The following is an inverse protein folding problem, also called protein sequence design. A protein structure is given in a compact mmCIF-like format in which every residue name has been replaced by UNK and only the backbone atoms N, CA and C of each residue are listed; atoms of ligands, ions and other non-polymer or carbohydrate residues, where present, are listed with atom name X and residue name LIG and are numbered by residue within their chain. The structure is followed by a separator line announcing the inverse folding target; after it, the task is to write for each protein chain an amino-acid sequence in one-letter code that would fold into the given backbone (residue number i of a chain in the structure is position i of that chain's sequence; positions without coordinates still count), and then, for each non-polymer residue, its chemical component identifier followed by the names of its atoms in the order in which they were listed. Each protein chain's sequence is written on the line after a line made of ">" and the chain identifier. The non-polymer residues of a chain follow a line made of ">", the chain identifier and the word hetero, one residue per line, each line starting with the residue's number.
data_IF_816828891838
#
_entry.id   IF_816828891838
#
_cell.length_a   1.000
_cell.length_b   1.000
_cell.length_c   1.000
_cell.angle_alpha   90.00
_cell.angle_beta   90.00
_cell.angle_gamma   90.00
#
_symmetry.space_group_name_H-M   'P 1'
#
loop_
_entity.id
_entity.type
_entity.pdbx_description
1 polymer ?
#
# COMPACT_ATOMS: atom_id res chain seq x y z
N UNK A 1 -61.26 -19.80 16.48
CA UNK A 1 -60.29 -20.44 16.16
C UNK A 1 -59.03 -20.60 16.17
N UNK A 2 -57.88 -21.39 16.60
CA UNK A 2 -56.87 -21.30 16.91
C UNK A 2 -55.98 -20.95 15.96
N UNK A 3 -56.46 -20.77 14.12
CA UNK A 3 -55.70 -20.01 13.25
C UNK A 3 -55.26 -18.54 12.95
N UNK A 4 -56.95 -18.30 13.99
CA UNK A 4 -57.07 -16.42 14.23
C UNK A 4 -55.98 -16.21 14.69
N UNK A 5 -55.65 -16.78 16.27
CA UNK A 5 -55.00 -16.36 17.28
C UNK A 5 -53.15 -16.71 16.64
N UNK A 6 -53.01 -17.64 15.94
CA UNK A 6 -51.67 -17.49 14.68
C UNK A 6 -52.05 -16.52 14.07
N UNK A 7 -52.49 -16.12 13.56
CA UNK A 7 -52.60 -15.29 12.44
C UNK A 7 -52.50 -13.47 13.25
N UNK A 8 -52.81 -13.85 14.12
CA UNK A 8 -52.40 -12.42 15.32
C UNK A 8 -51.39 -11.89 15.88
N UNK A 9 -50.89 -13.41 16.17
CA UNK A 9 -49.67 -13.11 16.63
C UNK A 9 -48.32 -12.86 15.57
N UNK A 10 -48.20 -13.66 14.20
CA UNK A 10 -47.77 -13.82 13.12
C UNK A 10 -47.75 -12.35 12.93
N UNK A 11 -48.91 -11.61 12.24
CA UNK A 11 -48.77 -10.46 12.28
C UNK A 11 -48.37 -9.38 13.23
N UNK A 12 -48.45 -9.19 14.52
CA UNK A 12 -47.31 -8.67 15.27
C UNK A 12 -46.45 -8.57 15.46
N UNK A 13 -46.01 -10.20 15.31
CA UNK A 13 -43.98 -10.09 15.23
C UNK A 13 -43.49 -9.94 13.82
N UNK A 14 -44.39 -9.73 12.45
CA UNK A 14 -44.26 -9.09 11.59
C UNK A 14 -43.51 -7.52 12.23
N UNK A 15 -44.88 -6.57 12.10
CA UNK A 15 -45.04 -5.17 12.70
C UNK A 15 -43.45 -4.98 13.61
N UNK A 16 -43.63 -5.81 14.36
CA UNK A 16 -42.06 -5.89 15.53
C UNK A 16 -40.98 -5.69 14.71
N UNK A 17 -40.43 -6.84 13.91
CA UNK A 17 -39.69 -6.99 12.94
C UNK A 17 -39.50 -5.70 12.21
N UNK A 18 -40.55 -5.30 11.16
CA UNK A 18 -40.77 -4.14 10.24
C UNK A 18 -39.71 -2.46 11.26
N UNK A 19 -40.76 -2.53 12.09
CA UNK A 19 -40.44 -1.04 12.89
C UNK A 19 -38.77 -1.18 13.59
N UNK A 20 -38.62 -2.47 13.96
CA UNK A 20 -37.15 -2.63 14.65
C UNK A 20 -35.88 -2.54 12.88
N UNK A 21 -36.51 -3.03 12.27
CA UNK A 21 -35.92 -2.41 10.54
C UNK A 21 -35.72 -0.95 10.29
N UNK A 22 -36.61 -0.46 10.33
CA UNK A 22 -36.94 1.15 10.07
C UNK A 22 -36.08 1.77 10.65
N UNK A 23 -36.21 1.63 12.24
CA UNK A 23 -35.23 2.33 13.54
C UNK A 23 -33.99 2.51 13.11
N UNK A 24 -33.29 0.54 12.65
CA UNK A 24 -31.88 0.66 12.31
C UNK A 24 -31.67 1.13 11.39
N UNK A 25 -32.33 1.41 10.23
CA UNK A 25 -32.01 1.98 9.39
C UNK A 25 -31.97 3.33 9.36
N UNK A 26 -33.12 4.06 10.15
CA UNK A 26 -33.24 5.83 10.68
C UNK A 26 -31.52 6.09 11.67
N UNK A 27 -31.26 5.02 12.58
CA UNK A 27 -30.44 4.96 13.17
C UNK A 27 -28.64 5.06 12.60
N UNK A 28 -28.78 4.16 11.66
CA UNK A 28 -27.57 4.02 10.49
C UNK A 28 -27.10 5.22 9.84
N UNK A 29 -28.74 6.13 9.27
CA UNK A 29 -28.58 7.24 8.49
C UNK A 29 -28.07 8.28 9.49
N UNK A 30 -28.77 8.27 11.05
CA UNK A 30 -28.42 9.37 11.97
C UNK A 30 -26.95 9.38 11.77
N UNK A 31 -26.43 7.98 11.98
CA UNK A 31 -24.97 7.77 12.27
C UNK A 31 -24.21 8.18 10.98
N UNK A 32 -24.39 8.58 10.19
CA UNK A 32 -24.15 9.40 8.79
C UNK A 32 -24.35 10.91 8.74
N UNK A 33 -25.04 11.21 9.59
CA UNK A 33 -25.19 12.68 9.44
C UNK A 33 -23.64 13.15 9.75
N UNK A 34 -23.05 14.76 9.07
CA UNK A 34 -22.03 14.84 9.34
C UNK A 34 -22.62 16.37 10.08
N UNK A 35 -22.42 16.87 10.56
CA UNK A 35 -22.73 18.43 12.04
C UNK A 35 -22.00 19.26 10.82
N UNK A 36 -23.20 20.09 10.50
CA UNK A 36 -22.89 21.34 10.08
C UNK A 36 -21.77 22.61 10.26
N UNK A 37 -21.32 22.20 11.05
CA UNK A 37 -20.00 22.76 11.34
C UNK A 37 -18.85 22.03 11.42
N UNK A 38 -18.82 20.73 11.25
CA UNK A 38 -17.70 19.84 11.26
C UNK A 38 -16.63 20.16 10.34
N UNK A 39 -15.35 20.71 11.52
CA UNK A 39 -14.11 20.48 10.41
C UNK A 39 -13.77 19.48 10.13
N UNK A 40 -12.68 19.74 9.27
CA UNK A 40 -12.02 18.57 8.17
C UNK A 40 -11.53 17.26 9.41
N UNK A 41 -10.73 17.80 10.25
CA UNK A 41 -10.44 16.75 11.25
C UNK A 41 -11.54 15.75 11.49
N UNK A 42 -12.57 16.92 12.19
CA UNK A 42 -13.50 15.69 12.68
C UNK A 42 -14.28 14.54 11.57
N UNK A 43 -14.58 15.05 10.56
CA UNK A 43 -15.11 14.56 9.72
C UNK A 43 -14.06 13.01 9.05
N UNK A 44 -12.94 13.51 9.50
CA UNK A 44 -11.74 12.59 9.42
C UNK A 44 -12.00 11.38 10.09
N UNK A 45 -12.16 11.98 11.69
CA UNK A 45 -12.31 11.13 12.61
C UNK A 45 -13.40 10.08 12.93
N UNK A 46 -14.35 10.83 12.15
CA UNK A 46 -15.98 9.99 12.18
C UNK A 46 -15.56 9.02 10.79
N UNK A 47 -15.14 8.99 9.48
CA UNK A 47 -14.49 7.83 8.73
C UNK A 47 -13.45 6.95 9.03
N UNK A 48 -12.49 7.38 10.22
CA UNK A 48 -11.54 6.14 10.64
C UNK A 48 -12.39 5.21 12.42
N UNK A 49 -13.64 5.92 12.40
CA UNK A 49 -14.72 5.40 13.31
C UNK A 49 -15.14 4.35 12.79
N UNK A 50 -15.47 4.21 11.27
CA UNK A 50 -16.27 3.39 10.43
C UNK A 50 -15.55 2.31 10.27
N UNK A 51 -14.04 2.72 9.79
CA UNK A 51 -13.26 1.73 9.64
C UNK A 51 -12.83 0.79 10.23
N UNK A 52 -12.88 1.69 12.18
CA UNK A 52 -12.87 0.14 12.87
C UNK A 52 -13.90 0.01 13.30
N UNK A 53 -15.19 -0.04 12.93
CA UNK A 53 -16.23 -0.55 12.62
C UNK A 53 -16.95 -1.89 11.49
N UNK A 54 -15.12 -1.87 10.77
CA UNK A 54 -15.71 -2.46 9.84
C UNK A 54 -16.69 -2.49 8.51
N UNK A 55 -16.68 -1.16 8.89
CA UNK A 55 -17.77 -0.52 7.83
C UNK A 55 -17.06 0.95 7.04
N UNK A 56 -16.18 -0.21 5.68
CA UNK A 56 -15.59 0.69 4.66
C UNK A 56 -16.21 1.32 3.96
N UNK A 57 -17.34 0.86 3.12
CA UNK A 57 -18.16 1.96 2.45
C UNK A 57 -18.81 3.27 2.87
N UNK A 58 -19.16 3.01 4.49
CA UNK A 58 -19.66 4.12 5.25
C UNK A 58 -18.27 5.15 5.92
N UNK A 59 -16.80 4.54 5.87
CA UNK A 59 -16.37 5.39 5.89
C UNK A 59 -15.82 6.30 5.10
N UNK A 60 -15.86 5.76 3.69
CA UNK A 60 -15.68 6.53 2.29
C UNK A 60 -16.67 7.45 2.10
N UNK A 61 -18.12 7.67 2.42
CA UNK A 61 -18.68 8.65 2.84
C UNK A 61 -18.03 10.05 3.27
N UNK A 62 -17.73 9.37 4.75
CA UNK A 62 -17.16 10.93 5.36
C UNK A 62 -15.75 11.17 5.03
N UNK A 63 -14.39 10.30 4.30
CA UNK A 63 -13.55 10.63 3.24
C UNK A 63 -13.72 11.26 2.28
N UNK A 64 -14.77 10.96 1.69
CA UNK A 64 -15.43 12.01 0.72
C UNK A 64 -15.86 13.74 1.05
N UNK A 65 -16.68 13.39 1.97
CA UNK A 65 -17.16 14.80 2.48
C UNK A 65 -15.82 15.68 3.34
N UNK A 66 -15.08 14.64 3.30
CA UNK A 66 -13.86 15.64 4.22
C UNK A 66 -12.65 16.15 2.64
N UNK A 67 -12.95 15.37 1.62
CA UNK A 67 -12.19 15.90 0.43
C UNK A 67 -12.91 17.20 -0.04
N UNK A 68 -14.65 17.46 -0.22
CA UNK A 68 -15.21 18.47 -0.75
C UNK A 68 -15.02 19.16 -0.01
N UNK A 69 -13.93 19.36 1.55
CA UNK A 69 -14.08 20.42 1.95
C UNK A 69 -12.39 20.66 1.76
N UNK A 70 -11.71 20.09 1.48
CA UNK A 70 -9.97 20.16 1.33
C UNK A 70 -10.00 18.52 0.20
N UNK A 71 -9.74 19.30 -1.10
CA UNK A 71 -9.69 18.00 -2.15
C UNK A 71 -8.01 17.56 -2.14
N UNK A 72 -7.42 18.16 -1.21
CA UNK A 72 -5.81 17.76 -1.30
C UNK A 72 -5.41 17.12 -0.12
N UNK A 73 -6.48 17.23 0.92
CA UNK A 73 -6.36 16.59 1.95
C UNK A 73 -5.38 15.47 2.31
N UNK A 74 -4.10 15.18 2.62
CA UNK A 74 -2.96 13.81 2.00
C UNK A 74 -3.73 12.29 3.28
N UNK A 75 -4.06 13.03 4.67
CA UNK A 75 -4.59 12.00 5.83
C UNK A 75 -5.93 11.37 5.37
N UNK A 76 -7.20 12.40 4.56
CA UNK A 76 -8.27 12.05 4.10
C UNK A 76 -8.08 11.10 2.64
N UNK A 77 -7.00 11.48 1.62
CA UNK A 77 -6.81 10.62 0.67
C UNK A 77 -6.20 8.86 1.05
N UNK A 78 -5.47 9.25 1.68
CA UNK A 78 -4.82 7.92 2.21
C UNK A 78 -5.94 6.98 2.84
N UNK A 79 -6.44 7.40 3.69
CA UNK A 79 -7.85 6.78 4.69
C UNK A 79 -8.69 6.16 3.76
N UNK A 80 -9.57 7.16 2.71
CA UNK A 80 -10.38 6.38 1.80
C UNK A 80 -9.28 5.41 0.32
N UNK A 81 -8.47 5.62 -0.11
CA UNK A 81 -7.32 4.47 -0.57
C UNK A 81 -7.75 3.06 0.40
N UNK A 82 -6.76 3.55 1.44
CA UNK A 82 -7.29 2.06 2.27
C UNK A 82 -8.80 1.63 2.33
N UNK A 83 -9.83 1.98 2.29
CA UNK A 83 -11.26 1.63 1.67
C UNK A 83 -11.24 1.19 0.97
N UNK A 84 -11.17 1.78 -0.16
CA UNK A 84 -10.68 1.19 -1.58
C UNK A 84 -10.78 -0.19 -2.19
N UNK A 85 -8.81 -0.58 -1.17
CA UNK A 85 -8.49 -1.72 -1.31
C UNK A 85 -9.22 -2.69 -0.60
N UNK A 86 -9.96 -2.49 0.57
CA UNK A 86 -10.87 -3.35 1.33
C UNK A 86 -11.77 -3.62 0.41
N UNK A 87 -12.66 -2.75 0.14
CA UNK A 87 -13.79 -3.43 -1.26
C UNK A 87 -13.46 -3.85 -2.03
N UNK A 88 -11.70 -4.07 -2.89
CA UNK A 88 -11.45 -4.62 -3.92
C UNK A 88 -11.12 -3.57 -4.77
N UNK A 89 -11.62 -2.48 -4.99
CA UNK A 89 -11.61 -1.29 -5.98
C UNK A 89 -10.28 -0.28 -5.93
N UNK A 90 -9.37 -1.39 -6.61
CA UNK A 90 -7.91 -0.65 -6.48
C UNK A 90 -7.61 -0.03 -6.95
N UNK A 91 -8.17 0.31 -8.61
CA UNK A 91 -8.12 1.70 -9.01
C UNK A 91 -8.13 2.93 -8.96
N UNK A 92 -9.44 2.57 -8.19
CA UNK A 92 -9.76 4.32 -7.06
C UNK A 92 -8.52 4.14 -5.96
N UNK A 93 -8.28 3.20 -5.25
CA UNK A 93 -7.00 3.43 -4.17
C UNK A 93 -6.01 4.25 -4.58
N UNK A 94 -5.81 3.50 -5.84
CA UNK A 94 -4.28 4.16 -6.47
C UNK A 94 -4.32 5.79 -6.69
N UNK A 95 -5.50 5.76 -7.20
CA UNK A 95 -5.58 7.51 -7.39
C UNK A 95 -5.46 8.27 -6.56
N UNK A 96 -6.02 7.82 -5.08
CA UNK A 96 -6.50 8.20 -4.16
C UNK A 96 -4.71 8.76 -3.69
N UNK A 97 -3.92 7.64 -3.85
CA UNK A 97 -2.56 7.50 -3.34
C UNK A 97 -1.71 8.40 -4.27
N UNK A 98 -1.74 8.21 -5.54
CA UNK A 98 -1.39 9.55 -6.82
C UNK A 98 -1.28 10.79 -6.25
N UNK A 99 -2.64 10.56 -5.83
CA UNK A 99 -3.01 12.52 -5.60
C UNK A 99 -2.07 12.77 -3.93
N UNK A 100 -2.07 12.21 -3.38
CA UNK A 100 -1.51 12.73 -2.08
C UNK A 100 0.01 12.22 -2.34
N UNK A 101 0.66 11.43 -3.23
CA UNK A 101 2.17 11.39 -3.86
C UNK A 101 2.29 13.00 -4.36
N UNK A 102 1.45 13.60 -5.02
CA UNK A 102 1.21 14.67 -5.79
C UNK A 102 1.97 16.16 -4.76
N UNK A 103 1.19 15.64 -3.66
CA UNK A 103 1.10 16.70 -2.80
C UNK A 103 2.17 16.55 -1.76
N UNK A 104 2.58 15.21 -1.10
CA UNK A 104 4.08 15.03 -0.91
C UNK A 104 4.20 13.62 -0.89
N UNK A 105 5.66 14.30 -1.84
CA UNK A 105 6.18 13.48 -2.46
C UNK A 105 6.64 12.04 -1.84
N UNK A 106 7.07 12.49 -0.54
CA UNK A 106 8.09 11.66 0.24
C UNK A 106 7.03 11.03 1.76
N UNK A 107 5.54 10.99 1.36
CA UNK A 107 5.19 10.45 2.49
C UNK A 107 4.76 9.47 2.67
N UNK A 108 5.40 8.84 3.78
CA UNK A 108 5.63 7.00 3.94
C UNK A 108 4.27 6.26 3.34
N UNK A 109 3.01 6.86 4.07
CA UNK A 109 1.89 6.24 4.27
C UNK A 109 1.52 5.91 2.87
N UNK A 110 0.85 7.06 2.22
CA UNK A 110 0.99 7.69 0.21
C UNK A 110 1.86 5.95 -0.30
N UNK A 111 3.27 6.35 -0.09
CA UNK A 111 4.18 5.29 -0.94
C UNK A 111 3.52 3.49 -0.55
N UNK A 112 3.56 3.52 0.72
CA UNK A 112 2.58 2.37 0.88
C UNK A 112 1.46 1.73 0.13
N UNK A 113 0.42 2.91 0.11
CA UNK A 113 -0.71 2.93 -0.54
C UNK A 113 -0.70 2.39 -1.72
N UNK A 114 -0.11 3.54 -2.17
CA UNK A 114 0.66 3.26 -3.99
C UNK A 114 0.66 1.70 -4.24
N UNK A 115 2.21 1.45 -3.21
CA UNK A 115 2.83 0.03 -3.77
C UNK A 115 1.54 -1.10 -3.86
N UNK A 116 0.44 -1.12 -2.21
CA UNK A 116 -0.74 -2.31 -2.18
C UNK A 116 -1.34 -1.79 -3.36
N UNK A 117 -2.33 -0.83 -3.81
CA UNK A 117 -2.98 -0.75 -4.92
C UNK A 117 -2.56 -1.40 -6.14
N UNK A 118 -1.02 -0.93 -6.06
CA UNK A 118 -0.36 -1.57 -7.71
C UNK A 118 -0.30 -2.97 -7.59
N UNK A 119 -0.09 -3.93 -6.03
CA UNK A 119 -0.14 -5.42 -6.15
C UNK A 119 -1.11 -5.72 -6.18
N UNK A 120 -2.58 -5.28 -5.63
CA UNK A 120 -3.88 -5.47 -6.26
C UNK A 120 -4.19 -5.46 -7.78
N UNK A 121 -3.92 -4.50 -8.63
CA UNK A 121 -4.06 -4.48 -9.89
C UNK A 121 -2.78 -5.12 -10.55
N UNK A 122 -2.63 -6.30 -10.24
CA UNK A 122 -0.94 -7.02 -10.82
C UNK A 122 -0.24 -6.91 -11.19
N UNK A 123 0.37 -4.86 -11.21
CA UNK A 123 1.40 -4.60 -11.61
C UNK A 123 2.65 -4.57 -10.50
N UNK A 124 3.05 -5.59 -10.90
CA UNK A 124 3.88 -6.16 -9.63
C UNK A 124 5.08 -5.63 -9.61
N UNK A 125 5.82 -5.45 -10.61
CA UNK A 125 7.26 -4.84 -10.76
C UNK A 125 6.97 -3.69 -10.01
N UNK A 126 6.29 -2.63 -10.34
CA UNK A 126 6.04 -0.87 -10.22
C UNK A 126 5.36 -1.32 -8.58
N UNK A 127 4.73 -2.13 -7.97
CA UNK A 127 4.70 -2.55 -6.90
C UNK A 127 6.38 -2.70 -5.64
N UNK A 128 6.51 -3.78 -6.51
CA UNK A 128 7.87 -3.90 -5.78
C UNK A 128 8.76 -2.75 -5.46
N UNK A 129 8.66 -1.95 -6.85
CA UNK A 129 10.05 -0.56 -6.66
C UNK A 129 9.41 0.32 -5.57
N UNK A 130 8.30 0.87 -5.43
CA UNK A 130 7.30 1.24 -4.50
C UNK A 130 7.89 1.21 -2.98
N UNK A 131 7.66 -0.57 -2.81
CA UNK A 131 7.97 -1.22 -1.68
C UNK A 131 9.28 -1.18 -0.92
N UNK A 132 10.29 -1.04 -2.24
CA UNK A 132 11.69 -0.97 -1.66
C UNK A 132 12.18 1.12 -1.48
N UNK A 133 10.89 1.39 -2.29
CA UNK A 133 10.71 2.52 -1.92
C UNK A 133 10.90 3.22 -0.75
N UNK A 134 10.02 2.54 -0.01
CA UNK A 134 9.16 2.89 1.42
C UNK A 134 10.31 2.33 2.44
N UNK A 135 10.88 1.11 1.91
CA UNK A 135 11.95 0.54 2.81
C UNK A 135 13.46 0.93 2.53
N UNK A 136 13.65 1.96 1.49
CA UNK A 136 14.78 2.73 2.10
C UNK A 136 14.65 3.46 2.59
N UNK A 137 13.45 4.43 3.13
CA UNK A 137 12.85 5.44 3.41
C UNK A 137 12.46 5.27 4.98
N UNK A 138 12.14 3.73 5.10
CA UNK A 138 11.75 3.31 6.95
C UNK A 138 11.90 2.11 6.62
N UNK A 139 13.97 1.72 6.78
CA UNK A 139 13.61 0.18 6.78
C UNK A 139 12.94 -0.13 8.43
N UNK A 140 12.90 0.03 9.08
CA UNK A 140 12.02 -0.35 10.76
C UNK A 140 10.87 -1.11 9.88
N UNK A 141 10.18 -0.07 9.34
CA UNK A 141 8.92 -0.66 9.59
C UNK A 141 8.42 -1.99 8.31
N UNK A 142 8.31 -2.72 9.24
CA UNK A 142 8.26 -4.68 8.54
C UNK A 142 7.44 -4.49 7.87
N UNK A 143 6.01 -4.14 7.06
CA UNK A 143 5.13 -3.39 6.25
C UNK A 143 5.65 -3.94 5.25
N UNK A 144 6.89 -2.65 5.12
CA UNK A 144 7.80 -2.76 3.72
C UNK A 144 8.23 -4.03 3.29
N UNK A 145 9.04 -4.99 4.52
CA UNK A 145 9.69 -5.96 3.80
C UNK A 145 8.97 -7.05 3.59
N UNK A 146 7.48 -6.88 3.98
CA UNK A 146 6.42 -8.13 3.83
C UNK A 146 5.89 -7.63 2.54
N UNK A 147 5.74 -6.50 1.98
CA UNK A 147 5.22 -6.21 0.76
C UNK A 147 6.17 -6.78 -0.25
N UNK A 148 7.43 -6.33 -0.39
CA UNK A 148 8.37 -6.86 -0.94
C UNK A 148 8.04 -8.11 -0.92
N UNK A 149 8.53 -8.95 0.16
CA UNK A 149 8.37 -10.63 0.00
C UNK A 149 6.99 -11.10 -1.11
N UNK A 150 6.18 -10.65 -0.42
CA UNK A 150 4.62 -11.01 -0.98
C UNK A 150 4.52 -10.42 -2.48
N UNK A 151 5.25 -9.52 -3.27
CA UNK A 151 5.16 -9.18 -4.41
C UNK A 151 6.47 -10.12 -5.30
N UNK A 152 7.23 -10.40 -4.68
CA UNK A 152 8.04 -11.00 -5.17
C UNK A 152 7.78 -12.91 -5.32
N UNK A 153 7.28 -13.21 -4.30
CA UNK A 153 6.51 -14.49 -4.66
C UNK A 153 5.12 -14.41 -5.43
N UNK A 154 4.60 -13.37 -5.74
CA UNK A 154 3.42 -12.89 -6.66
C UNK A 154 4.27 -13.30 -8.07
N UNK A 155 5.65 -12.44 -8.05
CA UNK A 155 6.15 -12.27 -9.73
C UNK A 155 6.45 -13.78 -10.14
N UNK A 156 7.49 -14.66 -8.80
CA UNK A 156 7.87 -15.73 -9.11
C UNK A 156 6.74 -16.81 -9.49
N UNK A 157 5.57 -17.14 -8.84
CA UNK A 157 4.42 -17.48 -8.88
C UNK A 157 4.02 -16.94 -10.17
N UNK A 158 3.48 -15.81 -10.90
CA UNK A 158 3.38 -15.20 -12.43
C UNK A 158 4.35 -16.32 -13.39
N UNK A 159 5.39 -16.37 -13.54
CA UNK A 159 6.30 -17.17 -14.22
C UNK A 159 6.76 -18.42 -14.45
N UNK A 160 6.01 -18.78 -12.89
CA UNK A 160 6.01 -20.21 -12.68
C UNK A 160 7.55 -21.18 -12.39
N UNK A 161 8.78 -20.13 -12.02
CA UNK A 161 9.87 -20.66 -11.89
C UNK A 161 9.97 -21.07 -10.17
N UNK A 162 9.56 -22.30 -10.02
CA UNK A 162 10.31 -22.95 -9.03
C UNK A 162 10.67 -23.97 -9.92
N UNK A 163 11.87 -24.23 -10.18
CA UNK A 163 12.80 -25.20 -10.85
C UNK A 163 12.19 -26.22 -9.43
N UNK A 164 11.79 -27.40 -9.74
CA UNK A 164 11.79 -28.53 -8.65
C UNK A 164 13.50 -29.02 -8.46
N UNK A 165 13.58 -29.23 -7.92
CA UNK A 165 15.33 -29.89 -7.60
C UNK A 165 15.30 -30.38 -8.72
N UNK A 166 16.25 -30.35 -9.52
CA UNK A 166 16.76 -30.33 -11.13
C UNK A 166 17.36 -32.04 -10.61
N UNK A 167 16.57 -33.05 -10.69
CA UNK A 167 16.84 -34.53 -10.65
C UNK A 167 18.39 -34.43 -11.78
N UNK A 168 18.87 -35.24 -11.47
CA UNK A 168 20.28 -36.14 -12.21
C UNK A 168 21.23 -35.09 -13.28
N UNK A 169 22.18 -34.07 -12.35
CA UNK A 169 23.38 -34.20 -13.58
C UNK A 169 23.97 -34.96 -12.94
N UNK A 170 24.42 -36.46 -13.61
CA UNK A 170 25.47 -37.80 -14.06
C UNK A 170 26.39 -36.75 -13.24
N UNK A 171 27.11 -37.27 -11.95
CA UNK A 171 28.10 -36.63 -11.32
C UNK A 171 29.68 -36.70 -12.27
N UNK A 172 30.51 -36.24 -12.75
CA UNK A 172 31.87 -36.10 -12.99
C UNK A 172 32.88 -36.11 -12.18
N UNK A 173 33.92 -36.99 -12.30
CA UNK A 173 34.53 -37.50 -11.40
C UNK A 173 35.81 -36.54 -11.99
N UNK A 174 36.10 -35.67 -10.43
CA UNK A 174 37.72 -35.24 -10.00
C UNK A 174 38.92 -35.81 -10.33
N UNK A 175 39.54 -34.99 -11.23
CA UNK A 175 41.15 -35.09 -11.46
C UNK A 175 42.24 -34.54 -9.97
N UNK A 176 42.56 -35.55 -9.31
CA UNK A 176 43.27 -34.96 -8.11
C UNK A 176 44.64 -34.76 -8.97
N UNK A 177 45.30 -33.45 -7.88
CA UNK A 177 46.61 -33.62 -8.10
C UNK A 177 47.85 -33.87 -8.66
N UNK A 178 48.88 -32.55 -9.15
CA UNK A 178 49.86 -31.85 -9.30
C UNK A 178 50.55 -30.91 -9.04
N UNK A 179 51.80 -31.28 -8.39
CA UNK A 179 52.71 -30.59 -7.47
C UNK A 179 53.45 -29.57 -8.50
N UNK A 180 53.71 -28.24 -8.24
CA UNK A 180 55.17 -27.31 -7.91
C UNK A 180 55.70 -26.87 -9.63
N UNK A 181 55.90 -25.81 -9.49
CA UNK A 181 56.92 -25.50 -9.81
C UNK A 181 57.03 -23.31 -9.69
N UNK A 182 57.93 -23.00 -8.80
CA UNK A 182 58.21 -21.49 -8.32
C UNK A 182 59.14 -21.35 -10.25
N UNK A 183 59.29 -19.93 -10.02
CA UNK A 183 60.42 -18.61 -10.02
C UNK A 183 59.55 -17.80 -10.41
N UNK A 184 59.48 -15.97 -9.60
CA UNK A 184 60.24 -15.34 -9.99
C UNK A 184 59.67 -13.97 -10.96
N UNK A 185 59.98 -13.00 -10.53
CA UNK A 185 60.38 -12.13 -10.42
C UNK A 185 60.10 -10.60 -10.47
N UNK A 186 60.27 -9.73 -9.68
CA UNK A 186 60.27 -7.92 -10.06
C UNK A 186 59.38 -7.25 -9.60
N UNK A 187 59.22 -6.56 -9.39
CA UNK A 187 58.47 -4.93 -9.30
C UNK A 187 59.90 -3.96 -9.42
N UNK A 188 59.66 -2.91 -10.10
CA UNK A 188 59.64 -1.62 -9.32
C UNK A 188 58.79 -0.52 -9.48
N UNK A 189 58.53 0.03 -8.84
CA UNK A 189 57.88 1.73 -8.91
C UNK A 189 58.68 2.41 -10.12
N UNK A 190 57.07 3.20 -10.45
CA UNK A 190 57.63 4.70 -10.75
C UNK A 190 56.50 5.75 -10.14
N UNK A 191 57.56 6.47 -9.25
CA UNK A 191 56.66 8.36 -8.88
C UNK A 191 56.75 8.98 -10.47
N UNK A 192 55.75 9.94 -10.06
CA UNK A 192 55.95 11.52 -9.93
C UNK A 192 55.03 12.11 -11.15
N UNK A 193 54.46 12.82 -10.33
CA UNK A 193 54.40 14.70 -10.58
C UNK A 193 53.32 15.08 -11.97
N UNK A 194 52.96 15.90 -12.28
CA UNK A 194 52.55 17.01 -11.53
C UNK A 194 51.79 17.61 -12.41
N UNK A 195 51.21 19.04 -12.22
CA UNK A 195 50.74 20.22 -12.91
C UNK A 195 48.99 20.37 -12.32
N UNK A 196 48.94 21.65 -11.46
CA UNK A 196 49.02 23.40 -11.61
C UNK A 196 48.08 23.67 -12.70
N UNK A 197 47.23 24.89 -12.42
CA UNK A 197 46.51 25.67 -13.05
C UNK A 197 45.22 25.55 -13.67
N UNK A 198 44.18 26.08 -13.68
CA UNK A 198 43.97 27.79 -13.96
C UNK A 198 42.94 28.08 -13.53
N UNK A 199 42.39 29.01 -12.55
CA UNK A 199 42.05 30.53 -12.72
C UNK A 199 40.56 30.12 -13.55
N UNK A 200 39.34 30.64 -12.44
CA UNK A 200 38.52 31.90 -12.77
C UNK A 200 37.52 31.87 -12.96
N UNK A 201 36.09 32.89 -12.66
CA UNK A 201 35.08 33.91 -13.24
C UNK A 201 33.42 33.22 -13.32
N UNK A 202 32.90 33.77 -12.56
CA UNK A 202 31.83 34.87 -12.26
C UNK A 202 31.50 35.26 -13.75
N UNK A 203 29.99 35.00 -13.58
CA UNK A 203 29.21 36.03 -13.78
C UNK A 203 27.57 35.63 -13.42
N UNK A 204 27.00 36.86 -13.29
CA UNK A 204 25.63 36.79 -12.43
C UNK A 204 25.18 37.21 -13.67
N UNK A 205 23.68 37.20 -13.28
CA UNK A 205 22.46 38.05 -13.94
C UNK A 205 22.18 38.13 -15.20
N UNK A 206 20.87 38.78 -15.07
CA UNK A 206 19.79 39.42 -14.68
C UNK A 206 19.33 39.00 -13.05
#
# INVERSE_FOLDING_TARGET
>A
TDKDRAAASSAGAFDIKQSLQIKQKQDRNEALLIPDEADISSVIALGLKEIKNANPENAIHFFCKALELNSTDINALISRSKCYLLLGEASKALQDAETALGEDKNNIRAIYQKAESLYYLGQFEQSLMFFHRGLRARPELALFRLGVQKTQEAIENTIGSKPGPVAGAPSAPAPKSGKSRKSGEETPKSQAAGATGASARIRQKP
#
